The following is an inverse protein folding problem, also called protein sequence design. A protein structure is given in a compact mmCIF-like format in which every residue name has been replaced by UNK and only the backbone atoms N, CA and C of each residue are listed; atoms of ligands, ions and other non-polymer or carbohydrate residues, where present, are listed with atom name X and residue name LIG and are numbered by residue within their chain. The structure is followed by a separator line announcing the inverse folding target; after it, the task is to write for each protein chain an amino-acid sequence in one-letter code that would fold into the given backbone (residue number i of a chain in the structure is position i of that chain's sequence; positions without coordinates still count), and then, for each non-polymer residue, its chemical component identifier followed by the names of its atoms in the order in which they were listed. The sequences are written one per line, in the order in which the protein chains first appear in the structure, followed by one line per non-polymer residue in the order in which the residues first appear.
data_IF_123712136197
#
_entry.id   IF_123712136197
#
_cell.length_a   1.000
_cell.length_b   1.000
_cell.length_c   1.000
_cell.angle_alpha   90.00
_cell.angle_beta   90.00
_cell.angle_gamma   90.00
#
_symmetry.space_group_name_H-M   'P 1'
#
loop_
_entity.id
_entity.type
_entity.pdbx_description
1 polymer ?
#
# COMPACT_ATOMS: atom_id res chain seq x y z
N UNK A 1 19.42 -18.12 7.48
CA UNK A 1 19.84 -16.58 6.23
C UNK A 1 19.70 -15.36 7.53
N UNK A 2 20.76 -14.68 7.33
CA UNK A 2 20.89 -13.58 7.95
C UNK A 2 19.71 -12.67 7.60
N UNK A 3 19.27 -12.25 6.08
CA UNK A 3 17.58 -11.09 5.75
C UNK A 3 16.84 -11.75 6.42
N UNK A 4 16.99 -13.19 6.18
CA UNK A 4 15.53 -13.90 6.82
C UNK A 4 14.80 -13.68 8.35
N UNK A 5 15.95 -13.79 8.79
CA UNK A 5 15.80 -12.85 10.76
C UNK A 5 15.80 -12.14 10.61
N UNK A 6 16.19 -11.09 10.06
CA UNK A 6 16.47 -9.77 10.20
C UNK A 6 14.82 -9.19 9.66
N UNK A 7 13.98 -9.83 8.77
CA UNK A 7 12.93 -9.92 8.19
C UNK A 7 11.84 -10.17 9.02
N UNK A 8 12.05 -11.21 9.97
CA UNK A 8 10.92 -11.71 10.89
C UNK A 8 10.79 -11.11 12.14
N UNK A 9 12.66 -10.41 12.55
CA UNK A 9 12.69 -10.24 13.51
C UNK A 9 11.79 -7.93 13.74
N UNK A 10 12.07 -8.28 12.36
CA UNK A 10 11.63 -6.62 12.08
C UNK A 10 10.05 -6.55 12.01
N UNK A 11 9.14 -8.05 11.58
CA UNK A 11 7.97 -8.04 11.56
C UNK A 11 7.21 -8.34 12.70
N UNK A 12 8.26 -8.76 13.74
CA UNK A 12 7.53 -8.68 14.81
C UNK A 12 7.59 -7.69 15.98
N UNK A 13 8.29 -6.90 15.54
CA UNK A 13 8.23 -5.41 16.30
C UNK A 13 7.22 -4.85 15.59
N UNK A 14 7.16 -4.46 14.07
CA UNK A 14 5.77 -4.26 13.53
C UNK A 14 4.54 -4.59 14.46
N UNK A 15 4.26 -6.01 14.52
CA UNK A 15 3.23 -7.07 14.85
C UNK A 15 3.00 -6.19 16.83
N UNK A 16 4.03 -6.12 17.21
CA UNK A 16 4.24 -5.24 18.79
C UNK A 16 3.30 -3.74 18.82
N UNK A 17 4.02 -3.19 17.60
CA UNK A 17 3.71 -1.49 17.22
C UNK A 17 1.93 -1.57 17.01
N UNK A 18 1.85 -2.39 16.39
CA UNK A 18 0.30 -2.99 15.92
C UNK A 18 -0.59 -3.04 17.09
N UNK A 19 -0.15 -3.72 17.90
CA UNK A 19 -1.08 -4.51 18.94
C UNK A 19 -0.85 -2.68 19.81
N UNK A 20 0.37 -2.08 20.42
CA UNK A 20 -0.06 -0.91 21.07
C UNK A 20 -1.09 0.05 20.67
N UNK A 21 -1.37 0.21 19.65
CA UNK A 21 -1.83 1.32 18.65
C UNK A 21 -3.23 0.49 18.75
N UNK A 22 -3.57 -0.89 18.29
CA UNK A 22 -4.70 -0.97 19.14
C UNK A 22 -5.13 -0.98 20.24
N UNK A 23 -4.26 -1.04 21.43
CA UNK A 23 -4.75 -0.87 22.59
C UNK A 23 -5.15 0.87 23.22
N UNK A 24 -4.30 1.20 22.05
CA UNK A 24 -4.15 3.20 22.32
C UNK A 24 -5.70 3.19 22.49
N UNK A 25 -6.29 3.18 20.82
CA UNK A 25 -7.65 3.09 20.54
C UNK A 25 -8.50 2.46 21.37
N UNK A 26 -8.37 1.44 21.84
CA UNK A 26 -9.43 0.55 22.83
C UNK A 26 -9.28 1.75 24.02
N UNK A 27 -8.43 2.56 24.75
CA UNK A 27 -8.13 3.06 25.66
C UNK A 27 -8.84 4.57 25.70
N UNK A 28 -9.06 4.71 24.29
CA UNK A 28 -9.28 6.29 23.92
C UNK A 28 -10.94 6.62 23.90
N UNK A 29 -11.21 5.66 23.65
CA UNK A 29 -12.83 5.82 23.22
C UNK A 29 -13.18 4.71 24.75
N UNK A 30 -14.65 4.99 25.35
CA UNK A 30 -14.76 4.87 26.49
C UNK A 30 -15.25 2.70 26.19
N UNK A 31 -14.36 2.42 26.80
CA UNK A 31 -14.35 0.86 26.77
C UNK A 31 -15.54 0.21 27.52
N UNK A 32 -15.89 -0.92 25.92
CA UNK A 32 -17.21 -1.91 26.13
C UNK A 32 -18.72 -1.29 25.61
N UNK A 33 -18.56 -0.35 25.06
CA UNK A 33 -19.35 0.50 24.38
C UNK A 33 -19.66 -0.24 22.99
N UNK A 34 -20.74 -0.73 22.98
CA UNK A 34 -21.23 -1.49 21.60
C UNK A 34 -21.23 -0.49 20.29
N UNK A 35 -21.66 0.50 20.72
CA UNK A 35 -21.61 2.09 19.59
C UNK A 35 -20.03 2.22 18.96
N UNK A 36 -19.32 1.62 20.23
CA UNK A 36 -17.52 2.17 19.73
C UNK A 36 -17.09 0.95 18.90
N UNK A 37 -17.28 -0.35 19.10
CA UNK A 37 -16.78 -0.92 18.43
C UNK A 37 -17.44 -1.18 16.71
N UNK A 38 -18.78 -0.47 16.89
CA UNK A 38 -19.16 -0.50 15.55
C UNK A 38 -19.04 0.26 14.94
N UNK A 39 -18.45 1.64 15.33
CA UNK A 39 -17.75 2.61 14.71
C UNK A 39 -16.86 2.39 14.09
N UNK A 40 -15.30 1.53 14.86
CA UNK A 40 -14.08 1.11 14.79
C UNK A 40 -14.07 0.20 13.70
N UNK A 41 -15.33 -0.78 13.32
CA UNK A 41 -15.06 -1.66 12.29
C UNK A 41 -15.24 -0.70 11.02
N UNK A 42 -16.52 0.09 11.16
CA UNK A 42 -16.76 0.88 10.11
C UNK A 42 -16.09 1.56 9.08
N UNK A 43 -15.18 2.37 10.25
CA UNK A 43 -13.77 3.09 9.61
C UNK A 43 -12.72 2.10 9.64
N UNK A 44 -12.82 1.15 10.11
CA UNK A 44 -11.86 0.23 9.25
C UNK A 44 -12.54 -0.27 7.45
N UNK A 45 -13.21 -0.40 7.62
CA UNK A 45 -14.36 -0.98 6.32
C UNK A 45 -13.53 0.21 5.47
N UNK A 46 -13.95 1.74 5.72
CA UNK A 46 -13.82 2.73 5.52
C UNK A 46 -12.52 2.86 4.92
N UNK A 47 -11.66 2.96 5.35
CA UNK A 47 -9.83 2.76 5.07
C UNK A 47 -9.50 1.60 4.64
N UNK A 48 -10.00 0.38 4.35
CA UNK A 48 -9.71 -0.77 3.33
C UNK A 48 -10.23 -0.34 1.90
N UNK A 49 -11.12 0.61 2.12
CA UNK A 49 -12.32 0.50 0.95
C UNK A 49 -11.36 1.40 -0.25
N UNK A 50 -10.69 2.14 -0.15
CA UNK A 50 -9.44 2.54 -1.04
C UNK A 50 -8.76 1.62 -2.03
N UNK A 51 -8.12 0.29 -0.97
CA UNK A 51 -7.71 -1.17 -1.48
C UNK A 51 -8.35 -1.87 -2.16
N UNK A 52 -9.67 -1.73 -1.53
CA UNK A 52 -10.10 -2.89 -2.14
C UNK A 52 -10.74 -2.96 -3.66
N UNK A 53 -10.59 -2.31 -4.45
CA UNK A 53 -10.79 -1.80 -6.05
C UNK A 53 -9.49 -2.65 -6.80
N UNK A 54 -9.67 -3.11 -7.59
CA UNK A 54 -9.11 -4.04 -8.32
C UNK A 54 -8.01 -3.12 -9.14
N UNK A 55 -6.58 -3.34 -9.26
CA UNK A 55 -5.54 -2.81 -9.48
C UNK A 55 -5.33 -0.93 -8.69
N UNK A 56 -6.21 -1.00 -7.55
CA UNK A 56 -5.14 0.21 -6.59
C UNK A 56 -3.85 -0.22 -6.36
N UNK A 57 -4.45 -1.17 -5.21
CA UNK A 57 -2.96 -1.87 -4.99
C UNK A 57 -2.26 -2.09 -5.68
N UNK A 58 -2.28 -2.96 -7.05
CA UNK A 58 -0.97 -3.23 -7.93
C UNK A 58 -0.11 -1.89 -8.42
N UNK A 59 -0.92 -0.79 -8.16
CA UNK A 59 -0.03 0.72 -9.08
C UNK A 59 0.28 1.06 -7.64
N UNK A 60 -0.07 0.88 -6.80
CA UNK A 60 0.83 1.62 -5.33
C UNK A 60 1.87 0.82 -5.41
N UNK A 61 2.05 -0.88 -5.39
CA UNK A 61 2.72 -1.52 -4.83
C UNK A 61 4.03 -1.28 -6.23
N UNK A 62 3.91 -1.49 -7.29
CA UNK A 62 4.28 -0.82 -8.57
C UNK A 62 5.30 0.45 -8.19
N UNK A 63 5.02 1.44 -8.53
CA UNK A 63 5.33 2.30 -7.50
C UNK A 63 6.33 2.37 -6.68
N UNK A 64 6.02 1.99 -5.47
CA UNK A 64 6.24 1.91 -3.90
C UNK A 64 7.55 0.60 -4.49
N UNK A 65 7.57 -0.01 -5.05
CA UNK A 65 8.79 -1.37 -5.26
C UNK A 65 9.86 -0.38 -6.35
N UNK A 66 8.88 -0.47 -7.72
CA UNK A 66 9.94 0.35 -8.78
C UNK A 66 10.35 1.32 -9.03
N UNK A 67 10.06 2.49 -7.98
CA UNK A 67 9.88 3.44 -8.84
C UNK A 67 9.21 4.75 -9.33
N UNK A 68 9.17 5.48 -9.71
CA UNK A 68 8.40 6.87 -10.89
C UNK A 68 8.69 5.96 -12.13
N UNK A 69 7.50 6.26 -12.75
CA UNK A 69 7.43 5.34 -13.71
C UNK A 69 6.11 6.12 -14.68
N UNK A 70 6.80 5.95 -16.27
CA UNK A 70 6.12 6.21 -17.02
C UNK A 70 4.38 5.53 -17.44
N UNK A 71 3.14 6.35 -18.32
CA UNK A 71 2.08 5.38 -18.35
C UNK A 71 2.68 4.02 -18.54
N UNK A 72 3.48 3.66 -19.94
CA UNK A 72 3.39 2.41 -20.70
C UNK A 72 4.42 1.22 -19.62
N UNK A 73 5.40 1.92 -18.97
CA UNK A 73 6.35 1.66 -17.73
C UNK A 73 5.40 0.76 -16.68
N UNK A 74 4.46 1.57 -16.67
CA UNK A 74 3.35 0.84 -15.84
C UNK A 74 2.66 -0.06 -16.42
N UNK A 75 1.76 -0.04 -17.63
CA UNK A 75 1.60 -1.03 -18.42
C UNK A 75 1.92 -2.29 -18.29
N UNK A 76 3.28 -2.10 -18.88
CA UNK A 76 4.31 -3.67 -18.88
C UNK A 76 3.97 -4.33 -17.14
N UNK A 77 4.41 -2.95 -16.25
CA UNK A 77 4.35 -4.07 -15.07
C UNK A 77 3.05 -4.71 -14.28
N UNK A 78 2.27 -4.33 -15.21
CA UNK A 78 0.78 -4.29 -14.32
C UNK A 78 0.06 -5.17 -15.57
N UNK A 79 0.51 -6.40 -15.49
CA UNK A 79 0.24 -7.55 -16.47
C UNK A 79 -1.65 -7.65 -16.91
N UNK A 80 -1.47 -7.20 -17.95
CA UNK A 80 -3.53 -7.70 -18.71
C UNK A 80 -3.92 -6.55 -18.44
N UNK A 81 -3.66 -5.51 -17.80
CA UNK A 81 -4.12 -3.99 -17.55
C UNK A 81 -4.26 -3.67 -19.06
N UNK A 82 -5.62 -3.18 -19.51
CA UNK A 82 -5.86 -2.41 -20.52
C UNK A 82 -5.25 -0.59 -20.65
N UNK A 83 -5.45 -0.05 -21.60
CA UNK A 83 -4.90 1.27 -21.54
C UNK A 83 -5.83 2.06 -20.41
N UNK A 84 -7.41 1.93 -20.79
CA UNK A 84 -8.20 2.18 -20.67
C UNK A 84 -8.33 2.73 -19.33
N UNK A 85 -8.25 1.19 -18.86
CA UNK A 85 -8.62 0.65 -17.24
C UNK A 85 -6.77 1.57 -16.38
N UNK A 86 -6.07 1.50 -16.77
CA UNK A 86 -4.88 1.97 -16.46
C UNK A 86 -5.00 3.59 -16.16
N UNK A 87 -5.57 4.74 -17.15
CA UNK A 87 -5.94 6.11 -17.16
C UNK A 87 -7.03 5.93 -16.13
N UNK A 88 -8.21 5.43 -16.14
CA UNK A 88 -8.79 5.12 -14.99
C UNK A 88 -8.04 4.98 -13.91
N UNK A 89 -7.97 3.76 -13.73
CA UNK A 89 -7.20 3.92 -12.24
C UNK A 89 -6.27 5.04 -11.70
N UNK A 90 -5.37 5.25 -12.66
CA UNK A 90 -4.56 6.74 -12.25
C UNK A 90 -5.05 7.58 -11.90
N UNK A 91 -5.93 8.20 -12.88
CA UNK A 91 -6.83 9.33 -12.44
C UNK A 91 -8.19 9.05 -10.97
N UNK A 92 -7.88 8.19 -10.46
CA UNK A 92 -8.43 7.84 -9.34
C UNK A 92 -7.57 7.97 -8.21
N UNK A 93 -7.00 7.39 -8.39
CA UNK A 93 -5.43 7.19 -7.11
C UNK A 93 -4.87 8.51 -7.51
N UNK A 94 -4.91 9.50 -8.20
CA UNK A 94 -4.24 10.84 -7.94
C UNK A 94 -5.58 11.80 -7.29
N UNK A 95 -6.78 11.48 -8.05
CA UNK A 95 -8.22 12.05 -6.87
C UNK A 95 -7.97 11.70 -5.56
N UNK A 96 -7.33 10.65 -5.13
CA UNK A 96 -7.23 9.80 -3.55
C UNK A 96 -6.18 10.24 -3.22
N UNK A 97 -5.25 10.96 -3.63
CA UNK A 97 -3.88 11.70 -3.65
C UNK A 97 -3.14 10.98 -2.98
N UNK A 98 -2.95 9.59 -3.71
CA UNK A 98 -1.66 8.46 -3.36
C UNK A 98 -0.87 8.74 -4.41
N UNK A 99 -0.74 9.20 -5.68
CA UNK A 99 -0.48 9.33 -7.34
C UNK A 99 -0.33 10.85 -7.94
N UNK A 100 1.39 11.30 -7.85
CA UNK A 100 0.74 12.73 -8.55
C UNK A 100 1.22 12.47 -10.39
N UNK A 101 0.63 12.72 -10.79
CA UNK A 101 1.50 12.85 -12.25
C UNK A 101 2.10 14.38 -12.50
N UNK A 102 3.36 14.18 -12.92
CA UNK A 102 4.44 15.08 -12.97
C UNK A 102 4.88 15.53 -14.32
N UNK A 103 4.46 16.29 -15.10
CA UNK A 103 4.67 16.68 -16.82
C UNK A 103 6.09 17.60 -16.48
N UNK A 104 6.77 16.61 -17.49
CA UNK A 104 8.45 17.63 -17.90
C UNK A 104 7.79 18.02 -19.32
N UNK A 105 7.99 19.41 -19.59
CA UNK A 105 7.73 20.07 -20.48
C UNK A 105 8.96 20.11 -21.74
N UNK A 106 10.03 19.22 -21.36
CA UNK A 106 10.90 19.03 -22.42
C UNK A 106 11.28 19.77 -23.35
N UNK A 107 11.41 19.65 -24.38
CA UNK A 107 11.67 18.98 -25.58
C UNK A 107 12.55 17.07 -25.19
N UNK A 108 11.68 16.02 -25.51
CA UNK A 108 10.24 15.69 -25.74
C UNK A 108 9.44 16.08 -24.33
N UNK A 109 7.80 16.13 -24.38
CA UNK A 109 7.20 16.31 -23.21
C UNK A 109 6.75 14.68 -22.92
N UNK A 110 7.46 14.74 -21.19
CA UNK A 110 7.80 13.35 -20.77
C UNK A 110 5.99 13.73 -19.80
N UNK A 111 5.71 12.50 -19.47
CA UNK A 111 4.46 12.45 -18.25
C UNK A 111 4.99 11.29 -17.13
N UNK A 112 5.59 11.24 -16.13
CA UNK A 112 5.53 10.58 -14.73
C UNK A 112 5.21 10.23 -13.91
N UNK A 113 4.69 9.04 -13.34
CA UNK A 113 3.98 8.62 -12.21
C UNK A 113 4.19 8.57 -11.15
N UNK A 114 4.09 8.99 -9.79
CA UNK A 114 4.92 8.68 -8.96
C UNK A 114 3.81 9.05 -7.41
N UNK A 115 4.52 8.34 -5.92
CA UNK A 115 3.57 8.48 -5.24
C UNK A 115 3.66 9.58 -4.20
N UNK A 116 3.07 9.88 -3.64
CA UNK A 116 2.50 11.56 -3.30
C UNK A 116 3.34 10.91 -1.42
N UNK A 117 3.56 11.66 -0.97
CA UNK A 117 3.74 11.41 0.61
C UNK A 117 2.85 10.58 1.31
N UNK A 118 1.97 11.09 1.09
CA UNK A 118 0.55 10.10 1.17
C UNK A 118 0.61 8.54 0.62
N UNK A 119 0.83 8.54 -0.37
CA UNK A 119 1.35 7.40 -1.11
C UNK A 119 2.01 6.29 -0.63
N UNK A 120 3.44 7.03 -0.41
CA UNK A 120 4.56 6.50 0.28
C UNK A 120 4.29 5.70 1.66
N UNK A 121 3.46 6.70 2.48
CA UNK A 121 3.16 6.24 3.99
C UNK A 121 2.17 4.87 3.64
N UNK A 122 1.63 5.18 2.51
CA UNK A 122 0.42 3.72 2.38
C UNK A 122 1.39 2.58 2.53
N UNK A 123 2.46 2.71 1.24
CA UNK A 123 3.42 1.51 1.19
C UNK A 123 4.01 1.11 2.07
N UNK A 124 4.95 2.01 2.88
CA UNK A 124 5.50 1.86 4.00
C UNK A 124 4.74 0.68 5.17
N UNK A 125 3.43 1.03 5.31
CA UNK A 125 2.35 0.41 6.22
C UNK A 125 1.47 -0.50 5.80
N UNK A 126 1.49 -1.01 4.24
CA UNK A 126 1.54 -2.13 3.86
C UNK A 126 2.53 -2.97 3.07
N UNK A 127 3.74 -2.80 3.42
CA UNK A 127 5.07 -3.45 2.87
C UNK A 127 5.31 -4.45 4.19
N UNK A 128 4.84 -4.42 5.35
CA UNK A 128 5.02 -5.52 6.34
C UNK A 128 4.61 -6.42 6.01
N UNK A 129 2.89 -6.29 5.33
CA UNK A 129 1.87 -7.42 5.69
C UNK A 129 2.01 -8.36 4.33
N UNK A 130 2.62 -7.46 3.54
CA UNK A 130 3.07 -7.85 1.79
C UNK A 130 3.95 -9.20 2.48
N UNK A 131 5.17 -8.50 2.97
CA UNK A 131 6.25 -9.56 3.38
C UNK A 131 5.81 -10.46 4.18
N UNK A 132 5.13 -10.30 5.51
CA UNK A 132 4.59 -11.05 6.27
C UNK A 132 3.62 -12.86 5.04
N UNK A 133 2.75 -11.85 4.39
CA UNK A 133 2.00 -12.73 3.51
C UNK A 133 2.77 -13.71 2.23
N UNK A 134 4.08 -13.27 1.89
CA UNK A 134 5.12 -14.06 1.12
C UNK A 134 5.64 -15.31 2.43
N UNK A 135 6.14 -14.87 3.39
CA UNK A 135 6.50 -15.28 4.22
C UNK A 135 5.53 -17.19 4.61
N UNK A 136 4.14 -16.71 4.61
CA UNK A 136 3.27 -17.38 4.99
C UNK A 136 2.48 -18.75 4.02
N UNK A 137 3.32 -17.64 2.84
CA UNK A 137 2.55 -18.36 1.76
C UNK A 137 3.75 -19.00 0.93
N UNK A 138 4.25 -19.41 1.56
CA UNK A 138 6.23 -20.08 1.22
C UNK A 138 6.58 -19.07 -0.15
N UNK A 139 6.69 -18.14 -0.60
CA UNK A 139 7.43 -17.66 -1.76
C UNK A 139 8.80 -17.22 -1.21
N UNK A 140 8.42 -16.52 0.06
CA UNK A 140 10.26 -16.40 0.89
C UNK A 140 10.45 -17.76 1.40
N UNK A 141 11.48 -18.03 1.46
CA UNK A 141 11.93 -19.19 3.05
C UNK A 141 13.21 -18.92 3.43
N UNK A 142 13.66 -19.62 4.67
CA UNK A 142 14.73 -19.64 5.18
C UNK A 142 15.84 -20.27 4.46
N UNK A 143 16.96 -19.80 4.12
CA UNK A 143 18.07 -20.53 3.20
C UNK A 143 19.02 -20.72 4.29
N UNK A 144 18.81 -21.65 5.48
CA UNK A 144 19.56 -22.02 5.91
C UNK A 144 20.70 -23.11 5.33
#
# INVERSE_FOLDING_TARGET
NSDYKKITSALDQVQDNGRDIRRIFQGYYNDGEEGQMEWEVDAAVIAFSMFSSRWTTEILSALYIAGDKRFNQLRTLLRGISSRTLSDKLTACVENGLVERVVDDGPPIRVMYRLTTHGRNCGRLLGPLVAYMKIHNDLVVSKD
#
